data_IF_227253796208
#
_entry.id   IF_227253796208
#
_cell.length_a   1.000
_cell.length_b   1.000
_cell.length_c   1.000
_cell.angle_alpha   90.00
_cell.angle_beta   90.00
_cell.angle_gamma   90.00
#
_symmetry.space_group_name_H-M   'P 1'
#
loop_
_entity.id
_entity.type
_entity.pdbx_description
1 polymer ?
#
# COMPACT_ATOMS: atom_id res chain seq x y z
N UNK A 1 8.03 19.35 4.90
CA UNK A 1 6.48 19.05 5.50
C UNK A 1 5.88 19.57 4.74
N UNK A 2 5.35 18.66 3.53
CA UNK A 2 4.32 19.16 2.58
C UNK A 2 2.67 19.70 3.37
N UNK A 3 2.07 20.98 3.42
CA UNK A 3 1.20 21.70 3.79
C UNK A 3 -0.24 21.13 3.23
N UNK A 4 -0.35 20.25 2.47
CA UNK A 4 -0.94 20.35 1.41
C UNK A 4 -2.19 19.35 1.61
N UNK A 5 -1.98 18.11 3.38
CA UNK A 5 -2.86 17.51 3.79
C UNK A 5 -3.78 18.03 4.74
N UNK A 6 -4.53 19.28 4.08
CA UNK A 6 -5.40 20.00 4.88
C UNK A 6 -6.64 19.45 5.56
N UNK A 7 -6.71 19.26 6.67
CA UNK A 7 -7.89 18.76 7.56
C UNK A 7 -9.05 19.73 7.76
N UNK A 8 -10.14 20.34 7.06
CA UNK A 8 -11.35 20.62 7.66
C UNK A 8 -12.75 19.49 7.72
N UNK A 9 -12.64 20.01 9.12
CA UNK A 9 -13.52 19.13 9.97
C UNK A 9 -14.74 19.34 9.16
N UNK A 10 -15.54 18.76 8.85
CA UNK A 10 -17.04 18.59 8.52
C UNK A 10 -18.14 18.29 9.40
N UNK A 11 -18.53 18.76 10.58
CA UNK A 11 -19.16 18.36 11.35
C UNK A 11 -20.91 17.18 11.28
N UNK A 12 -21.23 17.92 9.75
CA UNK A 12 -22.84 17.51 9.65
C UNK A 12 -23.12 16.55 8.85
N UNK A 13 -21.92 15.38 8.29
CA UNK A 13 -22.02 14.98 7.10
C UNK A 13 -22.29 13.49 7.58
N UNK A 14 -23.85 12.66 7.07
CA UNK A 14 -23.77 11.25 7.63
C UNK A 14 -23.08 10.28 6.25
N UNK A 15 -22.17 9.06 6.57
CA UNK A 15 -21.86 8.64 5.64
C UNK A 15 -22.61 7.36 5.71
N UNK A 16 -22.85 6.71 4.31
CA UNK A 16 -23.12 5.88 3.85
C UNK A 16 -22.22 4.82 4.75
N UNK A 17 -22.40 3.00 4.94
CA UNK A 17 -21.85 2.30 5.77
C UNK A 17 -21.14 1.23 4.42
N UNK A 18 -20.88 1.73 3.38
CA UNK A 18 -20.32 1.09 2.17
C UNK A 18 -19.34 0.95 1.82
N UNK A 19 -18.38 0.05 2.18
CA UNK A 19 -16.75 -0.11 2.28
C UNK A 19 -16.29 0.42 0.98
N UNK A 20 -15.77 1.38 0.76
CA UNK A 20 -15.20 1.44 -1.19
C UNK A 20 -13.83 2.29 -0.29
N UNK A 21 -12.66 1.72 0.29
CA UNK A 21 -11.72 2.29 1.17
C UNK A 21 -10.88 3.75 0.23
N UNK A 22 -10.50 4.88 0.72
CA UNK A 22 -9.64 5.40 -0.11
C UNK A 22 -8.21 5.64 0.67
N UNK A 23 -7.20 5.95 0.07
CA UNK A 23 -5.93 6.24 1.08
C UNK A 23 -6.01 7.72 1.13
N UNK A 24 -5.70 8.71 2.36
CA UNK A 24 -5.68 9.55 2.61
C UNK A 24 -4.64 10.59 2.33
N UNK A 25 -4.04 11.39 2.20
CA UNK A 25 -2.88 12.57 1.73
C UNK A 25 -1.98 12.27 3.02
N UNK A 26 -2.81 12.00 4.21
CA UNK A 26 -1.89 11.88 5.65
C UNK A 26 -1.28 10.19 5.51
N UNK A 27 -1.67 9.42 4.69
CA UNK A 27 -1.04 7.86 4.95
C UNK A 27 -2.50 7.36 5.61
N UNK A 28 -3.15 7.56 5.95
CA UNK A 28 -4.83 6.95 6.74
C UNK A 28 -5.28 6.16 5.50
N UNK A 29 -6.30 5.35 5.70
CA UNK A 29 -7.55 4.59 5.02
C UNK A 29 -8.43 4.93 5.85
N UNK A 30 -9.34 5.56 5.21
CA UNK A 30 -10.98 5.55 5.14
C UNK A 30 -11.78 5.27 5.00
N UNK A 31 -12.96 4.29 5.38
CA UNK A 31 -13.84 3.05 5.05
C UNK A 31 -14.08 3.50 3.58
N UNK A 32 -14.40 4.98 3.17
CA UNK A 32 -14.95 5.37 2.24
C UNK A 32 -14.71 6.64 2.06
N UNK A 33 -15.03 7.26 0.66
CA UNK A 33 -14.68 9.13 0.54
C UNK A 33 -15.22 9.86 1.80
N UNK A 34 -16.56 9.31 1.58
CA UNK A 34 -17.71 10.25 2.93
C UNK A 34 -16.95 10.31 4.50
N UNK A 35 -16.23 9.31 4.86
CA UNK A 35 -15.26 9.09 6.06
C UNK A 35 -14.06 9.99 5.74
N UNK A 36 -13.60 10.03 4.91
CA UNK A 36 -12.54 10.90 4.77
C UNK A 36 -12.46 12.72 4.82
N UNK A 37 -13.71 12.91 4.01
CA UNK A 37 -14.60 14.16 3.86
C UNK A 37 -15.12 14.55 4.99
N UNK A 38 -15.50 13.94 5.88
CA UNK A 38 -16.39 14.07 7.25
C UNK A 38 -15.35 14.51 7.94
N UNK A 39 -13.87 13.79 7.98
CA UNK A 39 -12.17 13.83 9.09
C UNK A 39 -11.66 14.95 7.83
N UNK A 40 -12.09 16.00 6.75
CA UNK A 40 -11.52 16.92 6.67
C UNK A 40 -10.72 16.62 5.70
N UNK A 41 -10.59 15.31 5.42
CA UNK A 41 -9.51 14.70 4.04
C UNK A 41 -10.16 14.74 2.62
N UNK A 42 -9.63 15.54 1.88
CA UNK A 42 -10.21 16.70 1.00
C UNK A 42 -9.03 15.41 -0.41
N UNK A 43 -8.09 15.12 -0.42
CA UNK A 43 -6.66 14.57 -0.75
C UNK A 43 -6.93 13.41 -0.51
N UNK A 44 -7.16 12.16 -1.77
CA UNK A 44 -7.34 11.19 -1.54
C UNK A 44 -7.37 10.17 -2.50
N UNK A 45 -6.53 8.70 -2.91
CA UNK A 45 -6.52 8.10 -3.89
C UNK A 45 -7.37 7.17 -3.42
N UNK A 46 -8.07 6.69 -4.52
CA UNK A 46 -9.23 4.91 -4.44
C UNK A 46 -8.26 3.82 -4.21
N UNK A 47 -8.56 2.84 -3.13
CA UNK A 47 -7.80 1.89 -2.55
C UNK A 47 -7.51 2.19 -0.91
N UNK A 48 -7.23 0.90 -0.21
CA UNK A 48 -6.18 1.64 1.18
C UNK A 48 -5.33 2.35 0.68
N UNK A 49 -4.81 2.58 2.15
CA UNK A 49 -3.22 3.16 2.08
C UNK A 49 -2.27 1.79 1.91
N UNK A 50 -1.16 1.98 1.40
CA UNK A 50 -0.30 0.83 1.04
C UNK A 50 -0.65 -0.17 0.28
N UNK A 51 -1.99 -0.51 -1.00
CA UNK A 51 -1.90 -1.32 -1.85
C UNK A 51 -1.69 -0.39 -2.92
N UNK A 52 -0.99 -1.11 -3.97
CA UNK A 52 -0.50 -0.61 -5.12
C UNK A 52 -0.88 -1.89 -6.07
N UNK A 53 -2.21 -1.30 -6.96
CA UNK A 53 -2.14 -2.19 -8.18
C UNK A 53 -1.75 -2.06 -9.02
N UNK A 54 -1.60 -2.75 -10.37
CA UNK A 54 -1.16 -2.84 -11.12
C UNK A 54 -1.57 -3.70 -12.56
N UNK A 55 -1.65 -3.15 -14.12
CA UNK A 55 -2.16 -4.48 -15.04
C UNK A 55 -1.04 -3.95 -15.90
N UNK A 56 -0.59 -5.40 -16.05
CA UNK A 56 0.58 -5.77 -17.17
C UNK A 56 0.27 -6.89 -18.38
N UNK A 57 1.38 -6.44 -19.05
CA UNK A 57 1.25 -7.37 -20.17
C UNK A 57 1.88 -8.66 -19.52
N UNK A 58 1.03 -9.74 -20.85
CA UNK A 58 1.79 -11.43 -20.32
C UNK A 58 3.77 -11.24 -20.29
N UNK A 59 4.38 -11.80 -19.93
CA UNK A 59 6.11 -11.58 -20.11
C UNK A 59 6.68 -9.81 -20.27
N UNK A 60 5.95 -9.30 -19.52
CA UNK A 60 6.93 -8.09 -18.86
C UNK A 60 7.18 -8.38 -17.45
N UNK A 61 8.67 -7.87 -17.62
CA UNK A 61 9.46 -7.39 -16.17
C UNK A 61 8.54 -6.43 -15.44
N UNK A 62 7.94 -6.24 -13.93
CA UNK A 62 7.78 -5.10 -13.20
C UNK A 62 8.57 -5.22 -11.89
N UNK A 63 9.06 -4.16 -11.67
CA UNK A 63 9.12 -3.92 -10.11
C UNK A 63 8.30 -3.52 -9.40
N UNK A 64 8.15 -4.26 -8.36
CA UNK A 64 7.43 -3.44 -6.88
C UNK A 64 8.27 -3.54 -5.87
N UNK A 65 7.95 -2.73 -4.98
CA UNK A 65 8.29 -2.18 -3.58
C UNK A 65 8.15 -0.97 -3.11
N UNK A 66 8.70 -0.23 -2.15
CA UNK A 66 8.97 0.75 -1.78
C UNK A 66 10.15 1.47 -1.93
N UNK A 67 10.45 2.73 -1.22
CA UNK A 67 11.43 3.57 -1.33
C UNK A 67 12.33 3.17 -0.68
N UNK A 68 13.57 2.59 -0.36
CA UNK A 68 14.08 2.09 0.88
C UNK A 68 15.12 3.20 2.04
N UNK A 69 14.72 2.80 3.23
CA UNK A 69 14.69 3.30 4.52
C UNK A 69 15.72 2.48 5.25
N UNK A 70 16.93 3.95 5.78
CA UNK A 70 17.79 3.18 6.74
C UNK A 70 17.01 2.44 7.99
N UNK A 71 17.61 1.84 9.05
CA UNK A 71 17.03 1.25 9.88
C UNK A 71 15.87 0.11 9.44
N UNK A 72 15.32 -0.21 8.41
CA UNK A 72 14.24 -1.33 8.94
C UNK A 72 14.29 -2.52 7.85
N UNK A 73 13.80 -3.61 8.27
CA UNK A 73 13.68 -4.61 7.76
C UNK A 73 12.35 -5.05 6.68
N UNK A 74 12.99 -5.68 5.25
CA UNK A 74 11.85 -5.84 4.75
C UNK A 74 11.69 -7.19 4.58
N UNK A 75 10.52 -7.62 4.70
CA UNK A 75 10.22 -8.97 4.16
C UNK A 75 9.24 -9.33 3.46
N UNK A 76 9.39 -10.62 2.26
CA UNK A 76 8.39 -10.22 1.59
C UNK A 76 7.02 -11.54 1.19
N UNK A 77 5.99 -11.85 0.67
CA UNK A 77 5.22 -12.81 0.87
C UNK A 77 4.62 -12.70 -0.58
N UNK A 78 4.19 -13.78 -0.84
CA UNK A 78 5.20 -15.12 -0.73
C UNK A 78 6.88 -14.77 -0.79
N UNK A 79 8.05 -15.63 -0.37
CA UNK A 79 8.88 -15.46 -0.36
C UNK A 79 10.01 -14.93 -1.76
N UNK A 80 10.26 -14.35 -1.73
CA UNK A 80 11.05 -13.60 -3.07
C UNK A 80 12.63 -13.70 -3.01
N UNK A 81 13.27 -15.16 -2.32
CA UNK A 81 15.01 -14.80 -2.01
C UNK A 81 15.64 -13.65 -2.43
N UNK A 82 15.60 -12.82 -1.52
CA UNK A 82 15.84 -11.31 -1.40
C UNK A 82 16.28 -11.41 -0.13
N UNK A 83 17.71 -10.89 0.59
CA UNK A 83 18.14 -10.67 1.74
C UNK A 83 17.78 -9.35 2.08
N UNK A 84 16.57 -9.02 2.22
CA UNK A 84 15.94 -7.42 3.30
C UNK A 84 16.23 -6.53 1.60
N UNK A 85 15.60 -6.92 0.88
CA UNK A 85 15.07 -6.04 -0.26
C UNK A 85 13.63 -4.94 0.64
N UNK A 86 13.74 -3.61 -0.44
CA UNK A 86 12.82 -2.78 -0.28
C UNK A 86 11.89 -2.67 -1.84
N UNK A 87 12.23 -3.52 -2.56
CA UNK A 87 11.92 -3.42 -4.14
C UNK A 87 12.67 -4.90 -4.82
N UNK A 88 11.70 -5.30 -5.78
CA UNK A 88 11.98 -6.80 -6.06
C UNK A 88 11.49 -6.54 -7.96
N UNK A 89 12.02 -7.16 -8.48
CA UNK A 89 11.77 -7.25 -9.67
C UNK A 89 10.98 -8.85 -9.59
N UNK A 90 10.03 -9.10 -10.66
CA UNK A 90 8.91 -10.00 -10.91
C UNK A 90 8.67 -10.37 -12.59
N UNK A 91 7.95 -11.25 -13.36
CA UNK A 91 7.66 -11.72 -14.27
C UNK A 91 6.27 -12.23 -13.85
N UNK A 92 5.58 -11.86 -13.64
CA UNK A 92 4.02 -13.13 -13.65
C UNK A 92 3.46 -13.81 -15.13
N UNK A 93 2.86 -14.61 -14.61
CA UNK A 93 2.70 -15.03 -15.77
C UNK A 93 0.78 -15.74 -15.78
N UNK A 94 0.78 -14.78 -14.28
CA UNK A 94 -0.69 -15.20 -14.17
C UNK A 94 -0.79 -13.83 -13.05
N UNK A 95 -2.13 -13.18 -12.53
CA UNK A 95 -2.59 -12.39 -11.62
C UNK A 95 -1.67 -13.30 -10.35
N UNK A 96 -1.45 -12.51 -9.87
CA UNK A 96 -0.37 -12.66 -8.02
C UNK A 96 -0.47 -11.35 -6.99
N UNK A 97 -0.70 -11.97 -6.16
CA UNK A 97 -0.63 -10.57 -5.23
C UNK A 97 0.89 -11.27 -4.34
N UNK A 98 1.65 -9.70 -3.60
CA UNK A 98 2.68 -9.79 -2.95
C UNK A 98 2.17 -8.70 -1.72
N UNK A 99 2.56 -9.26 -0.59
CA UNK A 99 2.70 -8.43 0.56
C UNK A 99 4.32 -8.32 1.02
N UNK A 100 4.64 -7.02 1.09
CA UNK A 100 6.06 -6.15 2.20
C UNK A 100 5.99 -5.78 2.93
N UNK A 101 6.42 -6.53 4.41
CA UNK A 101 6.32 -6.08 5.68
C UNK A 101 7.55 -5.64 5.95
N UNK A 102 7.18 -4.52 6.60
CA UNK A 102 8.34 -3.47 6.74
C UNK A 102 8.02 -3.45 8.64
N UNK A 103 9.51 -4.11 8.91
CA UNK A 103 9.83 -3.52 10.47
C UNK A 103 10.99 -3.02 11.30
N UNK A 104 10.80 -2.89 12.40
CA UNK A 104 11.96 -1.68 13.00
C UNK A 104 13.29 -2.59 12.95
N UNK A 105 14.19 -1.92 12.58
CA UNK A 105 15.94 -2.77 12.67
C UNK A 105 16.18 -2.54 13.87
N UNK A 106 15.78 -2.06 15.23
CA UNK A 106 16.27 -2.07 16.72
C UNK A 106 15.55 -2.81 17.65
N UNK A 107 14.26 -3.37 17.24
CA UNK A 107 13.41 -3.81 18.10
C UNK A 107 13.67 -5.67 18.38
N UNK A 108 14.38 -5.56 19.60
CA UNK A 108 14.62 -6.85 20.20
C UNK A 108 13.35 -7.84 19.83
N UNK A 109 13.75 -9.47 19.78
CA UNK A 109 13.07 -10.31 19.73
C UNK A 109 11.89 -11.09 20.47
N UNK A 110 11.23 -10.09 21.28
CA UNK A 110 10.44 -10.50 22.79
C UNK A 110 9.20 -10.13 21.75
N UNK A 111 8.98 -9.19 21.51
CA UNK A 111 7.45 -8.71 21.46
C UNK A 111 6.53 -7.71 20.41
N UNK A 112 7.24 -7.71 19.19
CA UNK A 112 6.75 -7.35 17.84
C UNK A 112 6.54 -8.38 16.71
N UNK A 113 5.76 -9.62 16.50
CA UNK A 113 5.47 -9.73 15.25
C UNK A 113 4.87 -9.16 14.16
N UNK A 114 4.15 -7.76 14.78
CA UNK A 114 3.46 -7.00 14.01
C UNK A 114 4.30 -5.83 12.85
N UNK A 115 4.44 -5.56 12.05
CA UNK A 115 5.37 -5.08 10.88
C UNK A 115 4.89 -3.61 11.11
N UNK A 116 5.58 -2.90 11.06
CA UNK A 116 4.94 -1.66 11.72
C UNK A 116 4.56 -0.71 10.23
N UNK A 117 4.76 -0.90 9.04
CA UNK A 117 3.80 -0.90 7.83
C UNK A 117 3.70 -2.47 6.86
N UNK A 118 2.58 -2.46 6.40
CA UNK A 118 2.52 -3.42 5.11
C UNK A 118 2.29 -2.94 3.97
N UNK A 119 2.70 -3.63 2.58
CA UNK A 119 2.23 -2.76 1.11
C UNK A 119 1.63 -4.11 0.69
N UNK A 120 0.41 -4.32 -0.15
CA UNK A 120 0.47 -4.84 -0.80
C UNK A 120 0.67 -4.73 -2.25
N UNK A 121 0.52 -5.58 -3.24
CA UNK A 121 0.87 -5.04 -4.61
C UNK A 121 0.06 -6.25 -4.90
N UNK A 122 -0.73 -5.64 -6.02
CA UNK A 122 -1.82 -6.68 -6.32
C UNK A 122 -1.78 -6.45 -7.95
N UNK A 123 -0.94 -7.55 -8.94
CA UNK A 123 -0.37 -7.58 -10.41
C UNK A 123 -1.67 -8.36 -10.61
N UNK A 124 -2.17 -7.66 -11.70
CA UNK A 124 -3.10 -8.60 -13.15
C UNK A 124 -2.23 -8.73 -14.24
N UNK A 125 -2.60 -9.68 -14.87
CA UNK A 125 -1.67 -10.05 -16.36
C UNK A 125 -2.62 -9.97 -17.21
N UNK A 126 -2.40 -9.68 -18.59
CA UNK A 126 -3.74 -9.43 -19.10
C UNK A 126 -2.80 -9.60 -20.37
N UNK A 127 -2.86 -10.38 -21.68
CA UNK A 127 -3.07 -10.41 -23.09
C UNK A 127 -2.87 -8.94 -24.12
N UNK A 128 -1.62 -8.29 -23.97
CA UNK A 128 -2.26 -6.96 -24.69
C UNK A 128 -1.69 -7.15 -25.81
N UNK A 129 -1.50 -8.93 -26.65
CA UNK A 129 -1.35 -9.06 -28.17
C UNK A 129 -2.72 -8.54 -28.92
N UNK A 130 -3.05 -7.71 -29.62
CA UNK A 130 -3.90 -7.18 -30.53
C UNK A 130 -3.26 -7.16 -31.57
#
# INVERSE_FOLDING_TARGET
MDSSCMEQVVDSIDCYLEYEPVCGCNGITYANECVANKLGITEYTSGTCGTTALTICKSEEVTIGIRFQSERHYVWTPDQDCDNCSEIVIEPSRDVEYTLSVYDSEYDFVNSYNPVNSYDFKIRVEDCSK
#
